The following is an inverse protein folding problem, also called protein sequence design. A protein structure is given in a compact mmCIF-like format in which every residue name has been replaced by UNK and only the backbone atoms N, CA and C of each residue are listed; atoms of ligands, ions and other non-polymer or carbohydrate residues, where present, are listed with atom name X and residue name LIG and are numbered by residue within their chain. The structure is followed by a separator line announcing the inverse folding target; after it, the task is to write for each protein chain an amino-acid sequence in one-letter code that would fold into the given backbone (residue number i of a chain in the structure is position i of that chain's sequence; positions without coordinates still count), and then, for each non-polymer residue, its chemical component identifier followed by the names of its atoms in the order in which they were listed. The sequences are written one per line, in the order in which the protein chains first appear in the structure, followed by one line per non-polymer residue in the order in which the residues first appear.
data_IF_985663124418
#
_entry.id   IF_985663124418
#
_cell.length_a   1.000
_cell.length_b   1.000
_cell.length_c   1.000
_cell.angle_alpha   90.00
_cell.angle_beta   90.00
_cell.angle_gamma   90.00
#
_symmetry.space_group_name_H-M   'P 1'
#
loop_
_entity.id
_entity.type
_entity.pdbx_description
1 polymer ?
#
# COMPACT_ATOMS: atom_id res chain seq x y z
N UNK A 1 -3.60 8.00 -16.37
CA UNK A 1 -4.23 7.95 -14.80
C UNK A 1 -4.58 6.88 -14.36
N UNK A 2 -3.92 6.33 -13.08
CA UNK A 2 -3.89 5.17 -12.00
C UNK A 2 -5.41 4.95 -11.32
N UNK A 3 -5.80 3.54 -11.70
CA UNK A 3 -7.10 2.95 -11.67
C UNK A 3 -6.80 2.08 -10.43
N UNK A 4 -7.30 1.65 -9.10
CA UNK A 4 -6.70 0.73 -8.12
C UNK A 4 -7.61 -0.38 -8.22
N UNK A 5 -7.61 -1.43 -8.83
CA UNK A 5 -9.09 -2.54 -8.92
C UNK A 5 -8.82 -3.27 -7.53
N UNK A 6 -8.12 -4.00 -7.05
CA UNK A 6 -8.15 -5.22 -6.24
C UNK A 6 -6.85 -5.00 -5.17
N UNK A 7 -7.24 -5.22 -3.78
CA UNK A 7 -6.13 -5.54 -3.13
C UNK A 7 -6.38 -6.96 -2.56
N UNK A 8 -5.39 -8.05 -2.26
CA UNK A 8 -5.40 -9.15 -1.14
C UNK A 8 -4.44 -8.80 -0.44
N UNK A 9 -4.97 -10.04 0.74
CA UNK A 9 -3.60 -9.36 2.25
C UNK A 9 -3.71 -10.69 2.85
N UNK A 10 -2.79 -11.05 3.09
CA UNK A 10 -2.34 -12.15 4.31
C UNK A 10 -1.39 -11.91 5.22
N UNK A 11 -1.59 -12.35 6.26
CA UNK A 11 -0.60 -12.20 7.93
C UNK A 11 0.42 -11.20 7.70
N UNK A 12 -0.96 -10.07 6.79
CA UNK A 12 -0.26 -8.23 7.61
C UNK A 12 -1.01 -7.67 8.74
N UNK A 13 -0.18 -7.05 9.73
CA UNK A 13 -0.63 -6.17 10.67
C UNK A 13 -1.72 -7.22 11.43
N UNK A 14 -3.36 -6.69 11.51
CA UNK A 14 -4.22 -7.26 12.24
C UNK A 14 -4.77 -8.36 11.04
N UNK A 15 -4.29 -8.51 9.68
CA UNK A 15 -5.17 -9.75 9.10
C UNK A 15 -4.18 -10.62 9.36
N UNK A 16 -4.85 -11.78 9.72
CA UNK A 16 -4.32 -13.30 10.18
C UNK A 16 -3.54 -14.34 8.79
N UNK A 17 -3.55 -15.81 8.78
CA UNK A 17 -3.40 -16.32 7.83
C UNK A 17 -4.56 -16.33 6.15
N UNK A 18 -5.86 -16.21 6.92
CA UNK A 18 -6.70 -16.65 5.78
C UNK A 18 -6.48 -15.28 4.74
N UNK A 19 -6.26 -15.06 3.60
CA UNK A 19 -6.37 -13.62 2.75
C UNK A 19 -7.72 -13.14 2.91
N UNK A 20 -7.49 -11.71 2.51
CA UNK A 20 -8.82 -10.94 2.82
C UNK A 20 -8.79 -10.39 1.58
N UNK A 21 -9.61 -10.17 0.56
CA UNK A 21 -9.71 -9.54 -0.80
C UNK A 21 -10.61 -7.79 -0.14
N UNK A 22 -10.13 -6.49 -1.23
CA UNK A 22 -10.71 -5.63 -1.08
C UNK A 22 -10.68 -5.37 -2.58
N UNK A 23 -12.00 -4.90 -3.07
CA UNK A 23 -12.65 -4.14 -4.32
C UNK A 23 -12.61 -2.63 -3.78
N UNK A 24 -11.66 -2.15 -5.35
CA UNK A 24 -11.81 -0.84 -5.61
C UNK A 24 -12.26 -0.28 -6.47
N UNK A 25 -12.50 -1.33 -7.71
CA UNK A 25 -13.17 -0.74 -8.90
C UNK A 25 -14.88 -0.45 -8.90
N UNK A 26 -14.95 0.42 -7.85
CA UNK A 26 -16.11 1.15 -7.29
C UNK A 26 -16.11 2.33 -8.05
N UNK A 27 -17.01 2.38 -8.82
CA UNK A 27 -17.52 3.67 -9.63
C UNK A 27 -17.62 5.28 -8.89
N UNK A 28 -18.08 5.03 -7.27
CA UNK A 28 -18.43 5.90 -6.59
C UNK A 28 -17.78 6.36 -4.87
N UNK A 29 -18.23 7.47 -3.98
CA UNK A 29 -17.57 7.34 -2.73
C UNK A 29 -18.13 6.23 -2.24
N UNK A 30 -16.82 4.99 -1.10
CA UNK A 30 -17.30 4.29 -0.72
C UNK A 30 -16.89 4.39 0.55
N UNK A 31 -18.01 3.93 1.52
CA UNK A 31 -18.05 3.79 2.81
C UNK A 31 -17.44 3.01 3.08
N UNK A 32 -16.16 2.90 4.37
CA UNK A 32 -15.52 1.18 5.16
C UNK A 32 -16.24 1.95 6.30
N UNK A 33 -17.13 0.59 7.05
CA UNK A 33 -17.31 0.64 8.50
C UNK A 33 -16.53 -0.34 8.91
N UNK A 34 -16.36 -0.39 10.27
CA UNK A 34 -15.89 -1.91 10.81
C UNK A 34 -16.32 -1.90 11.77
N UNK A 35 -16.98 -3.49 11.86
CA UNK A 35 -17.65 -3.74 12.93
C UNK A 35 -17.04 -5.01 13.70
N UNK A 36 -17.26 -4.79 15.33
CA UNK A 36 -16.17 -5.45 16.28
C UNK A 36 -17.15 -6.41 16.72
N UNK A 37 -17.10 -7.85 16.41
CA UNK A 37 -17.95 -8.70 16.37
C UNK A 37 -17.44 -9.63 18.53
N UNK A 38 -16.68 -8.93 18.54
CA UNK A 38 -16.06 -9.26 19.95
C UNK A 38 -16.60 -8.73 20.86
N UNK A 39 -17.01 -7.60 21.04
CA UNK A 39 -17.61 -6.17 22.00
C UNK A 39 -18.91 -5.81 21.95
N UNK A 40 -19.56 -6.67 21.17
CA UNK A 40 -21.10 -6.59 20.89
C UNK A 40 -21.61 -5.38 21.37
N UNK A 41 -21.57 -4.12 20.49
CA UNK A 41 -22.18 -2.98 20.44
C UNK A 41 -22.37 -2.17 19.29
N UNK A 42 -22.95 -1.13 19.47
CA UNK A 42 -23.01 -0.49 17.83
C UNK A 42 -22.57 0.90 18.22
N UNK A 43 -21.28 1.01 19.05
CA UNK A 43 -20.90 2.36 19.87
C UNK A 43 -19.87 2.98 18.79
N UNK A 44 -19.73 4.06 18.77
CA UNK A 44 -18.54 4.70 17.53
C UNK A 44 -17.08 4.17 18.15
N UNK A 45 -16.82 4.20 19.55
CA UNK A 45 -15.80 3.55 20.21
C UNK A 45 -15.19 1.94 19.79
N UNK A 46 -16.69 1.20 19.60
CA UNK A 46 -16.58 -0.06 19.10
C UNK A 46 -15.70 -0.53 17.90
N UNK A 47 -15.60 0.45 16.88
CA UNK A 47 -15.26 0.44 15.23
C UNK A 47 -13.67 0.70 15.65
N UNK A 48 -13.32 1.03 15.96
CA UNK A 48 -11.45 1.41 16.14
C UNK A 48 -11.09 -0.37 16.22
N UNK A 49 -9.86 -0.28 15.91
CA UNK A 49 -9.21 -1.73 16.10
C UNK A 49 -9.59 -2.79 14.65
N UNK A 50 -10.79 -2.08 14.25
CA UNK A 50 -11.31 -3.23 12.98
C UNK A 50 -10.47 -3.63 11.83
N UNK A 51 -9.42 -3.17 11.65
CA UNK A 51 -8.45 -3.41 10.57
C UNK A 51 -8.64 -2.12 9.30
N UNK A 52 -9.63 -0.91 9.01
CA UNK A 52 -9.69 0.48 8.29
C UNK A 52 -8.26 0.83 7.77
N UNK A 53 -7.23 1.40 8.91
CA UNK A 53 -6.21 1.61 8.74
C UNK A 53 -4.97 0.29 8.24
N UNK A 54 -5.69 -0.53 8.24
CA UNK A 54 -4.70 -1.65 7.75
C UNK A 54 -4.52 -1.64 6.04
N UNK A 55 -5.87 -1.78 5.55
CA UNK A 55 -6.55 -1.81 4.31
C UNK A 55 -5.49 -0.81 3.47
N UNK A 56 -5.60 0.84 3.64
CA UNK A 56 -4.83 1.75 3.58
C UNK A 56 -3.16 1.44 3.44
N UNK A 57 -2.50 0.90 4.80
CA UNK A 57 -0.91 0.46 5.32
C UNK A 57 -0.90 -0.65 3.74
N UNK A 58 -1.62 -1.64 3.56
CA UNK A 58 -1.43 -2.77 3.11
C UNK A 58 -0.92 -2.16 1.47
N UNK A 59 -2.12 -1.18 0.90
CA UNK A 59 -1.67 -0.14 -0.45
C UNK A 59 -0.53 0.28 -0.44
N UNK A 60 -0.51 0.96 0.66
CA UNK A 60 1.26 1.47 0.58
C UNK A 60 2.54 0.74 0.63
N UNK A 61 2.23 -0.39 1.13
CA UNK A 61 2.97 -1.35 1.26
C UNK A 61 3.14 -2.39 -0.06
N UNK A 62 2.49 -2.32 -0.78
CA UNK A 62 1.90 -3.07 -2.01
C UNK A 62 3.23 -1.88 -3.26
N UNK A 63 2.70 -1.00 -2.87
CA UNK A 63 3.32 0.31 -4.16
C UNK A 63 4.63 0.28 -3.86
N UNK A 64 5.22 0.94 -2.05
CA UNK A 64 6.52 1.58 -1.72
C UNK A 64 7.23 0.32 -1.00
N UNK A 65 6.81 -0.72 -0.59
CA UNK A 65 7.04 -1.74 0.52
C UNK A 65 7.39 -0.85 2.26
N UNK A 66 6.38 0.24 2.14
CA UNK A 66 6.45 1.16 3.51
C UNK A 66 5.16 1.04 3.88
N UNK A 67 5.13 1.45 5.42
CA UNK A 67 3.57 2.04 5.64
C UNK A 67 3.58 3.26 5.97
N UNK A 68 2.25 3.61 5.86
CA UNK A 68 1.94 5.16 5.80
C UNK A 68 2.92 5.79 7.24
N UNK A 69 2.76 5.29 8.69
CA UNK A 69 3.42 5.55 9.60
C UNK A 69 4.52 4.59 9.81
N UNK A 70 5.70 5.66 10.30
CA UNK A 70 6.84 5.01 11.24
C UNK A 70 7.08 2.96 11.30
N UNK A 71 6.57 2.28 10.88
CA UNK A 71 6.11 0.82 11.46
C UNK A 71 7.58 0.46 10.38
N UNK A 72 8.54 -0.22 11.68
CA UNK A 72 9.74 -1.43 10.65
C UNK A 72 8.94 -2.79 9.83
N UNK A 73 9.84 -2.45 8.94
CA UNK A 73 8.77 -3.58 7.87
C UNK A 73 8.91 -4.83 8.48
N UNK A 74 8.97 -5.74 9.37
CA UNK A 74 9.19 -6.58 9.90
C UNK A 74 7.75 -6.77 11.36
N UNK A 75 7.91 -5.73 11.52
CA UNK A 75 6.33 -5.56 12.42
C UNK A 75 4.99 -5.24 11.66
N UNK A 76 5.12 -5.15 10.19
CA UNK A 76 4.37 -5.79 9.44
C UNK A 76 3.59 -6.71 9.54
N UNK A 77 4.48 -7.37 9.23
CA UNK A 77 4.46 -9.04 9.76
C UNK A 77 3.36 -9.49 10.64
N UNK A 78 1.96 -9.92 10.36
CA UNK A 78 0.86 -10.71 11.65
C UNK A 78 1.64 -11.29 12.67
N UNK A 79 1.53 -10.89 13.89
CA UNK A 79 2.31 -10.88 15.03
C UNK A 79 2.46 -12.85 15.42
N UNK A 80 1.27 -13.21 15.32
CA UNK A 80 0.55 -14.41 15.98
C UNK A 80 1.07 -15.63 15.15
N UNK A 81 1.19 -15.28 13.55
CA UNK A 81 1.35 -15.80 12.61
C UNK A 81 3.05 -15.75 12.22
N UNK A 82 3.40 -14.92 12.53
CA UNK A 82 5.09 -13.78 11.99
C UNK A 82 5.49 -14.95 10.70
N UNK A 83 4.95 -15.06 9.97
CA UNK A 83 5.37 -15.71 8.71
C UNK A 83 4.09 -15.15 7.55
N UNK A 84 5.37 -15.29 6.68
CA UNK A 84 4.39 -16.04 5.17
C UNK A 84 3.16 -14.36 5.20
N UNK A 85 3.53 -13.47 5.33
CA UNK A 85 3.12 -12.07 5.16
C UNK A 85 3.06 -11.85 3.51
N UNK A 86 1.93 -11.70 2.87
CA UNK A 86 1.77 -11.43 1.26
C UNK A 86 0.53 -10.28 1.16
N UNK A 87 1.12 -9.06 0.25
CA UNK A 87 -0.04 -8.33 -0.21
C UNK A 87 -0.01 -8.61 -1.73
N UNK A 88 -0.98 -8.29 -2.62
CA UNK A 88 -0.94 -8.22 -3.54
C UNK A 88 -1.88 -7.05 -4.25
N UNK A 89 -1.80 -6.56 -4.99
CA UNK A 89 -1.91 -5.29 -5.49
C UNK A 89 -2.47 -5.06 -6.88
N UNK A 90 -3.77 -4.60 -7.90
CA UNK A 90 -4.06 -4.64 -9.04
C UNK A 90 -4.56 -3.31 -9.52
N UNK A 91 -3.79 -3.15 -10.54
CA UNK A 91 -3.87 -1.32 -10.80
C UNK A 91 -4.02 -1.42 -12.55
N UNK A 92 -4.74 -0.32 -12.78
CA UNK A 92 -4.87 -0.40 -14.44
C UNK A 92 -4.05 1.09 -14.34
N UNK A 93 -3.25 1.37 -15.49
CA UNK A 93 -2.62 2.88 -15.58
C UNK A 93 -2.26 2.77 -17.04
N UNK A 94 -3.25 3.72 -17.96
CA UNK A 94 -3.16 3.89 -19.43
C UNK A 94 -3.45 3.09 -20.51
N UNK A 95 -4.36 2.06 -19.93
CA UNK A 95 -4.92 0.94 -20.59
C UNK A 95 -4.29 -0.24 -20.34
N UNK A 96 -3.45 -0.69 -19.84
CA UNK A 96 -2.41 -1.27 -18.97
C UNK A 96 -2.71 -2.11 -17.53
N UNK A 97 -2.94 -3.03 -17.53
CA UNK A 97 -2.96 -3.79 -16.36
C UNK A 97 -1.59 -4.32 -15.47
N UNK A 98 -1.56 -3.96 -14.87
CA UNK A 98 -0.20 -4.06 -13.85
C UNK A 98 -0.71 -4.86 -12.41
N UNK A 99 -0.25 -5.77 -11.86
CA UNK A 99 -0.35 -6.40 -10.63
C UNK A 99 1.54 -6.43 -9.64
N UNK A 100 1.42 -6.28 -8.71
CA UNK A 100 2.73 -5.99 -7.98
C UNK A 100 1.82 -7.14 -6.67
N UNK A 101 3.16 -8.00 -6.42
CA UNK A 101 3.00 -8.97 -4.96
C UNK A 101 4.50 -8.48 -4.20
N UNK A 102 4.12 -8.21 -3.22
CA UNK A 102 5.17 -8.01 -2.00
C UNK A 102 4.86 -8.84 -0.94
N UNK A 103 6.10 -9.88 -0.69
CA UNK A 103 5.85 -10.47 0.65
C UNK A 103 6.95 -10.44 1.81
N UNK A 104 6.89 -10.80 3.21
CA UNK A 104 7.95 -10.80 3.58
C UNK A 104 8.05 -11.99 5.12
N UNK A 105 9.05 -12.88 4.82
CA UNK A 105 8.63 -13.96 6.10
C UNK A 105 8.68 -15.25 4.70
N UNK A 106 8.99 -15.52 3.15
CA UNK A 106 9.95 -14.82 3.17
C UNK A 106 10.31 -13.87 2.15
N UNK A 107 10.88 -13.30 1.75
CA UNK A 107 11.10 -11.50 1.18
C UNK A 107 10.49 -11.73 -0.37
N UNK A 108 9.58 -11.37 -0.88
CA UNK A 108 8.77 -11.86 -2.14
C UNK A 108 8.94 -9.81 -2.86
N UNK A 109 9.15 -9.62 -3.87
CA UNK A 109 8.67 -8.82 -4.68
C UNK A 109 8.58 -9.11 -6.31
N UNK A 110 7.49 -9.56 -6.52
CA UNK A 110 7.23 -9.23 -8.32
C UNK A 110 5.94 -8.43 -8.88
N UNK A 111 6.51 -8.44 -9.98
CA UNK A 111 5.60 -7.13 -10.82
C UNK A 111 5.34 -7.78 -11.94
N UNK A 112 4.27 -7.43 -12.48
CA UNK A 112 3.40 -8.18 -13.91
C UNK A 112 3.05 -6.86 -14.62
N UNK A 113 3.20 -7.18 -15.90
CA UNK A 113 2.69 -6.45 -17.00
C UNK A 113 1.76 -6.73 -17.80
N UNK A 114 -0.04 -7.05 -17.67
CA UNK A 114 -0.71 -7.44 -18.68
C UNK A 114 -0.67 -8.87 -18.69
N UNK A 115 -0.13 -9.34 -17.14
CA UNK A 115 -0.40 -10.49 -16.90
C UNK A 115 1.09 -11.56 -16.86
N UNK A 116 2.12 -10.69 -17.21
CA UNK A 116 2.97 -11.61 -17.73
C UNK A 116 4.03 -10.92 -16.48
N UNK A 117 4.80 -11.80 -15.73
CA UNK A 117 5.68 -11.27 -14.78
C UNK A 117 7.01 -10.65 -15.75
N UNK A 118 7.22 -9.37 -15.27
CA UNK A 118 8.57 -8.96 -15.64
C UNK A 118 9.90 -9.63 -15.04
N UNK A 119 10.26 -10.47 -15.96
CA UNK A 119 11.82 -11.25 -15.39
C UNK A 119 12.48 -9.93 -15.54
N UNK A 120 13.42 -10.23 -14.13
CA UNK A 120 14.49 -9.20 -13.64
C UNK A 120 15.58 -9.93 -14.39
N UNK A 121 16.56 -8.89 -15.00
CA UNK A 121 17.15 -9.61 -16.18
C UNK A 121 18.74 -10.33 -14.86
N UNK A 122 18.75 -9.98 -13.70
CA UNK A 122 19.53 -10.09 -12.81
C UNK A 122 19.58 -11.08 -11.65
N UNK A 123 19.87 -12.26 -11.27
CA UNK A 123 19.77 -13.21 -9.96
C UNK A 123 20.29 -12.69 -8.67
N UNK A 124 20.87 -11.64 -9.15
CA UNK A 124 21.38 -10.63 -7.61
C UNK A 124 21.13 -10.08 -6.95
N UNK A 125 21.08 -10.13 -5.87
CA UNK A 125 20.51 -9.46 -4.84
C UNK A 125 20.19 -7.76 -4.76
N UNK A 126 20.52 -7.12 -5.63
CA UNK A 126 20.31 -5.92 -6.01
C UNK A 126 18.81 -5.44 -6.61
N UNK A 127 17.85 -6.68 -7.20
CA UNK A 127 17.00 -6.43 -8.18
C UNK A 127 15.73 -6.01 -7.32
N UNK A 128 15.47 -6.10 -6.04
CA UNK A 128 14.55 -5.60 -5.69
C UNK A 128 14.13 -4.11 -5.77
N UNK A 129 14.87 -3.60 -6.02
CA UNK A 129 15.34 -2.09 -5.75
C UNK A 129 15.35 -1.56 -7.15
N UNK A 130 15.36 -1.97 -8.22
CA UNK A 130 15.42 -1.20 -9.78
C UNK A 130 14.15 -1.81 -9.51
N UNK A 131 13.41 -3.12 -9.17
CA UNK A 131 11.87 -3.10 -9.46
C UNK A 131 11.08 -2.14 -8.41
N UNK A 132 11.08 -1.07 -7.35
CA UNK A 132 10.79 -0.37 -6.44
C UNK A 132 11.07 0.82 -7.42
N UNK A 133 12.31 1.50 -8.08
CA UNK A 133 12.27 2.39 -8.85
C UNK A 133 11.50 2.10 -10.35
N UNK A 134 11.27 1.21 -10.76
CA UNK A 134 10.67 0.83 -11.81
C UNK A 134 9.19 1.12 -11.51
N UNK A 135 8.50 0.50 -10.34
CA UNK A 135 7.24 1.11 -9.80
C UNK A 135 6.68 2.40 -9.45
N UNK A 136 7.85 2.82 -9.23
CA UNK A 136 7.98 4.40 -8.66
C UNK A 136 7.99 5.03 -9.74
N UNK A 137 8.74 5.02 -10.80
CA UNK A 137 8.53 5.43 -12.09
C UNK A 137 7.35 5.71 -12.86
N UNK A 138 6.80 4.04 -12.94
CA UNK A 138 5.43 4.16 -13.44
C UNK A 138 4.40 4.76 -12.44
N UNK A 139 4.58 4.65 -10.94
CA UNK A 139 3.03 5.73 -10.86
C UNK A 139 3.27 6.84 -10.60
N UNK A 140 4.36 7.29 -10.89
CA UNK A 140 5.19 9.22 -10.81
C UNK A 140 4.83 9.99 -9.89
N UNK A 141 4.78 8.98 -8.97
CA UNK A 141 4.59 9.76 -7.39
C UNK A 141 5.10 8.88 -6.51
N UNK A 142 6.12 9.74 -5.63
CA UNK A 142 6.71 9.90 -4.29
C UNK A 142 6.07 9.08 -3.35
N UNK A 143 6.22 8.04 -2.33
CA UNK A 143 5.45 7.79 -1.17
C UNK A 143 5.38 9.25 -0.24
N UNK A 144 6.43 9.69 -0.91
CA UNK A 144 5.81 10.99 0.53
C UNK A 144 4.76 12.23 -0.13
N UNK A 145 4.68 11.76 -1.54
CA UNK A 145 3.53 12.59 -2.28
C UNK A 145 2.01 11.42 -2.04
N UNK A 146 2.38 10.41 -2.07
CA UNK A 146 1.04 9.28 -2.08
C UNK A 146 0.64 9.48 -0.37
N UNK A 147 1.22 9.74 0.27
CA UNK A 147 1.16 9.70 2.17
C UNK A 147 0.02 11.03 2.14
N UNK A 148 0.41 12.19 1.25
CA UNK A 148 -0.13 13.88 1.56
C UNK A 148 -1.12 14.00 0.74
N UNK A 149 -1.04 13.14 -0.50
CA UNK A 149 -2.72 13.62 -1.42
C UNK A 149 -3.23 12.65 -1.60
N UNK A 150 -2.98 11.66 -1.65
CA UNK A 150 -4.00 10.17 -1.93
C UNK A 150 -3.86 9.88 -0.67
N UNK A 151 -3.54 8.84 0.30
CA UNK A 151 -3.73 8.16 1.31
C UNK A 151 -3.47 8.92 2.75
N UNK A 152 -4.61 9.96 3.05
CA UNK A 152 -4.46 10.67 4.17
C UNK A 152 -5.11 9.63 5.19
N UNK A 153 -3.82 10.23 6.32
CA UNK A 153 -4.41 9.44 7.54
C UNK A 153 -4.38 10.49 8.80
N UNK A 154 -4.67 10.51 10.05
CA UNK A 154 -4.35 11.25 11.15
C UNK A 154 -3.02 11.40 11.51
N UNK A 155 -2.25 10.45 11.38
CA UNK A 155 -1.08 10.42 11.79
C UNK A 155 0.36 10.94 10.60
N UNK A 156 -0.40 11.19 9.20
CA UNK A 156 0.56 11.83 8.85
C UNK A 156 0.69 13.35 9.05
N UNK A 157 2.05 14.01 9.07
CA UNK A 157 2.17 15.44 9.52
C UNK A 157 1.41 16.08 8.47
N UNK A 158 0.44 16.82 8.57
CA UNK A 158 0.04 17.58 7.76
C UNK A 158 0.72 18.83 6.51
N UNK A 159 0.37 19.21 5.68
CA UNK A 159 1.02 19.43 5.09
C UNK A 159 1.80 20.67 5.18
N UNK A 160 1.21 21.70 5.74
CA UNK A 160 1.20 23.08 5.86
C UNK A 160 2.24 22.83 7.18
N UNK A 161 2.77 21.74 7.91
CA UNK A 161 3.56 21.91 9.02
C UNK A 161 4.78 21.46 8.58
N UNK A 162 4.60 20.80 7.28
CA UNK A 162 6.31 20.03 7.06
C UNK A 162 7.38 20.98 6.81
N UNK A 163 8.96 20.40 6.75
CA UNK A 163 9.66 21.34 6.00
C UNK A 163 9.45 21.82 4.96
N UNK A 164 9.74 23.22 4.88
CA UNK A 164 9.18 24.04 3.06
C UNK A 164 10.25 23.30 2.25
N UNK A 165 11.02 22.32 2.08
CA UNK A 165 11.59 21.73 1.81
C UNK A 165 11.15 20.15 1.18
N UNK A 166 10.42 19.19 1.92
CA UNK A 166 9.92 19.01 1.84
C UNK A 166 8.07 19.14 1.05
N UNK A 167 7.65 20.52 1.61
CA UNK A 167 6.40 20.64 0.97
C UNK A 167 6.95 21.50 -0.48
N UNK A 168 8.19 21.77 -0.96
CA UNK A 168 8.50 22.26 -2.42
C UNK A 168 8.56 20.91 -3.03
N UNK A 169 9.23 19.85 -2.73
CA UNK A 169 9.19 19.05 -3.69
C UNK A 169 7.99 17.95 -3.98
N UNK A 170 6.77 18.24 -2.79
CA UNK A 170 5.46 17.74 -3.05
C UNK A 170 5.09 18.65 -4.35
N UNK A 171 4.85 20.00 -4.16
CA UNK A 171 4.36 20.98 -5.12
C UNK A 171 5.32 20.38 -6.47
N UNK A 172 6.44 20.68 -6.73
CA UNK A 172 7.28 20.16 -7.59
C UNK A 172 6.83 18.72 -8.56
N UNK A 173 6.55 17.97 -7.78
CA UNK A 173 6.10 16.49 -8.42
C UNK A 173 4.22 16.98 -8.73
N UNK A 174 3.41 17.30 -7.85
CA UNK A 174 2.47 17.55 -8.89
C UNK A 174 2.46 18.67 -9.67
N UNK A 175 3.02 19.28 -9.91
CA UNK A 175 3.38 20.43 -11.20
C UNK A 175 4.41 19.30 -12.42
N UNK A 176 4.73 18.13 -12.15
CA UNK A 176 5.42 17.72 -13.00
C UNK A 176 6.70 18.71 -13.77
N UNK A 177 7.33 19.60 -12.83
CA UNK A 177 7.87 19.90 -12.70
C UNK A 177 9.76 19.49 -12.43
N UNK A 178 10.03 17.98 -11.87
CA UNK A 178 10.98 17.29 -11.44
C UNK A 178 11.29 16.38 -13.05
#
# INVERSE_FOLDING_TARGET
MIKIKSLTVKNFMSVGNQTQAVDFDKQQLTLVLGENLDQGGDDSGSRNGTGKTTIINALSYALYGLALTNIKRNNLINKTNNKGMLVTLSFEKDGRDYKVERGRGPNLLKFYVDGQEQEMFDESQGDSRKTQEDIVHLLGMSHNMFKHIVALNTYTEPFLSMRVNDQKDIIEQLLGIT
#
